data_IF_900278634620
#
_entry.id   IF_900278634620
#
_cell.length_a   1.000
_cell.length_b   1.000
_cell.length_c   1.000
_cell.angle_alpha   90.00
_cell.angle_beta   90.00
_cell.angle_gamma   90.00
#
_symmetry.space_group_name_H-M   'P 1'
#
loop_
_entity.id
_entity.type
_entity.pdbx_description
1 polymer ?
#
# COMPACT_ATOMS: atom_id res chain seq x y z
N UNK A 1 1.21 -6.62 -20.31
CA UNK A 1 1.08 -7.78 -20.23
C UNK A 1 0.32 -7.74 -18.45
N UNK A 2 -0.52 -8.92 -18.07
CA UNK A 2 -1.11 -8.71 -16.63
C UNK A 2 -1.41 -10.20 -16.95
N UNK A 3 -1.27 -10.77 -15.34
CA UNK A 3 -1.92 -12.24 -15.24
C UNK A 3 -2.09 -12.05 -14.00
N UNK A 4 -2.91 -13.20 -13.77
CA UNK A 4 -3.51 -13.69 -12.10
C UNK A 4 -3.87 -14.68 -11.85
N UNK A 5 -3.08 -15.83 -10.95
CA UNK A 5 -3.65 -16.86 -11.40
C UNK A 5 -4.75 -17.21 -9.67
N UNK A 6 -5.79 -18.29 -10.05
CA UNK A 6 -6.29 -18.78 -8.65
C UNK A 6 -5.93 -19.93 -7.82
N UNK A 7 -6.71 -20.18 -6.77
CA UNK A 7 -5.93 -21.33 -6.11
C UNK A 7 -6.06 -23.06 -6.81
N UNK A 8 -6.69 -22.91 -7.87
CA UNK A 8 -6.30 -24.09 -8.85
C UNK A 8 -6.07 -24.67 -9.93
N UNK A 9 -4.28 -23.71 -10.02
CA UNK A 9 -3.78 -23.12 -10.89
C UNK A 9 -4.21 -23.14 -12.52
N UNK A 10 -5.45 -22.00 -12.38
CA UNK A 10 -6.32 -21.24 -13.48
C UNK A 10 -5.63 -19.91 -13.60
N UNK A 11 -5.08 -19.46 -14.97
CA UNK A 11 -4.13 -18.28 -14.48
C UNK A 11 -5.33 -17.54 -15.68
N UNK A 12 -5.53 -16.65 -15.90
CA UNK A 12 -6.16 -15.42 -16.04
C UNK A 12 -5.41 -14.49 -16.50
N UNK A 13 -5.16 -14.47 -18.68
CA UNK A 13 -3.90 -13.22 -18.94
C UNK A 13 -4.96 -11.75 -19.39
N UNK A 14 -4.28 -10.87 -19.12
CA UNK A 14 -4.48 -9.77 -19.88
C UNK A 14 -3.35 -9.17 -20.48
N UNK A 15 -3.85 -9.28 -22.07
CA UNK A 15 -2.61 -8.31 -22.90
C UNK A 15 -3.29 -7.23 -23.24
N UNK A 16 -2.29 -6.27 -23.71
CA UNK A 16 -2.83 -5.02 -24.39
C UNK A 16 -1.55 -4.55 -25.50
N UNK A 17 -2.04 -4.39 -26.55
CA UNK A 17 -0.97 -3.26 -27.31
C UNK A 17 -1.84 -2.82 -28.47
N UNK A 18 -1.19 -1.78 -29.20
CA UNK A 18 -1.55 -0.89 -30.60
C UNK A 18 -2.21 -1.97 -31.49
N UNK A 19 -3.56 -1.25 -31.65
CA UNK A 19 -4.45 -1.81 -32.83
C UNK A 19 -3.96 -1.40 -34.46
N UNK A 20 -2.85 -0.84 -34.24
CA UNK A 20 -1.66 -0.63 -35.45
C UNK A 20 -1.28 -1.62 -35.95
N UNK A 21 -1.17 -2.87 -34.47
CA UNK A 21 -0.41 -4.07 -34.90
C UNK A 21 -1.76 -5.07 -34.83
N UNK A 22 -2.08 -5.87 -35.86
CA UNK A 22 -3.16 -6.53 -36.51
C UNK A 22 -3.24 -7.68 -35.78
N UNK A 23 -2.27 -8.49 -34.61
CA UNK A 23 -2.61 -9.16 -34.22
C UNK A 23 -1.07 -8.93 -32.69
N UNK A 24 -1.45 -9.82 -31.69
CA UNK A 24 -0.99 -9.95 -30.26
C UNK A 24 -0.97 -11.39 -30.02
N UNK A 25 0.47 -11.79 -29.40
CA UNK A 25 0.74 -13.32 -30.06
C UNK A 25 1.30 -13.14 -28.60
N UNK A 26 0.68 -14.66 -27.56
CA UNK A 26 1.70 -14.71 -26.32
C UNK A 26 1.99 -16.31 -26.45
N UNK A 27 3.63 -16.44 -25.97
CA UNK A 27 3.78 -18.36 -26.06
C UNK A 27 4.14 -18.31 -24.59
N UNK A 28 4.32 -19.63 -24.43
CA UNK A 28 4.74 -20.67 -23.20
C UNK A 28 5.70 -21.16 -23.71
N UNK A 29 6.64 -20.94 -23.50
CA UNK A 29 8.06 -22.02 -23.68
C UNK A 29 8.83 -22.53 -22.65
N UNK A 30 9.45 -23.80 -22.58
CA UNK A 30 10.31 -24.53 -21.20
C UNK A 30 11.62 -24.35 -21.33
N UNK A 31 12.18 -23.34 -22.75
CA UNK A 31 13.68 -22.93 -22.40
C UNK A 31 13.84 -21.41 -23.14
N UNK A 32 12.75 -20.36 -23.54
CA UNK A 32 12.51 -19.47 -24.05
C UNK A 32 13.05 -19.40 -25.58
N UNK A 33 13.28 -20.49 -26.33
CA UNK A 33 12.66 -20.77 -27.28
C UNK A 33 11.42 -20.74 -27.80
N UNK A 34 11.31 -20.14 -29.64
CA UNK A 34 10.24 -20.87 -29.99
C UNK A 34 9.86 -21.89 -30.52
N UNK A 35 10.52 -23.06 -31.00
CA UNK A 35 10.79 -24.03 -30.93
C UNK A 35 10.01 -24.87 -29.79
N UNK A 36 9.08 -25.92 -30.49
CA UNK A 36 8.56 -26.54 -29.41
C UNK A 36 7.41 -25.91 -28.10
N UNK A 37 7.52 -24.60 -28.54
CA UNK A 37 6.55 -23.97 -27.74
C UNK A 37 4.99 -24.11 -28.27
N UNK A 38 4.05 -23.88 -27.48
CA UNK A 38 2.61 -23.49 -27.80
C UNK A 38 2.23 -21.77 -27.27
N UNK A 39 1.16 -20.97 -27.89
CA UNK A 39 1.36 -20.14 -27.99
C UNK A 39 -0.40 -19.69 -28.19
N UNK A 40 -1.05 -18.70 -27.97
CA UNK A 40 -1.79 -17.85 -27.84
C UNK A 40 -1.82 -16.58 -28.97
N UNK A 41 -2.75 -16.28 -30.09
CA UNK A 41 -2.67 -15.32 -30.77
C UNK A 41 -3.72 -14.77 -31.00
N UNK A 42 -4.43 -13.57 -30.90
CA UNK A 42 -5.48 -12.68 -30.92
C UNK A 42 -4.92 -11.39 -31.97
N UNK A 43 -6.21 -11.45 -33.29
CA UNK A 43 -6.14 -10.25 -33.73
C UNK A 43 -7.67 -9.57 -34.21
N UNK A 44 -7.36 -8.64 -34.67
CA UNK A 44 -8.55 -7.89 -35.01
C UNK A 44 -8.43 -7.39 -36.10
N UNK A 45 -9.92 -7.87 -37.37
CA UNK A 45 -10.01 -7.92 -38.86
C UNK A 45 -10.31 -6.58 -39.38
N UNK A 46 -10.41 -6.03 -39.90
CA UNK A 46 -11.09 -4.49 -40.46
C UNK A 46 -12.00 -4.07 -40.51
N UNK A 47 -12.95 -5.61 -40.34
CA UNK A 47 -14.28 -5.42 -40.32
C UNK A 47 -14.61 -5.53 -38.77
N UNK A 48 -14.13 -5.51 -38.23
CA UNK A 48 -14.20 -5.36 -36.48
C UNK A 48 -14.26 -6.51 -35.92
N UNK A 49 -14.38 -7.82 -36.59
CA UNK A 49 -14.60 -8.90 -35.99
C UNK A 49 -13.22 -9.33 -35.38
N UNK A 50 -13.52 -9.66 -34.07
CA UNK A 50 -11.76 -10.29 -33.74
C UNK A 50 -11.75 -11.71 -32.96
N UNK A 51 -10.61 -11.87 -34.05
CA UNK A 51 -10.41 -13.58 -33.21
C UNK A 51 -9.27 -13.96 -32.39
N UNK A 52 -8.97 -15.11 -31.92
CA UNK A 52 -8.34 -15.46 -30.77
C UNK A 52 -7.91 -17.36 -31.42
N UNK A 53 -6.97 -17.49 -30.81
CA UNK A 53 -6.42 -18.96 -31.47
C UNK A 53 -5.06 -19.60 -30.92
N UNK A 54 -4.75 -20.85 -30.62
CA UNK A 54 -3.69 -21.61 -30.37
C UNK A 54 -2.84 -21.72 -31.51
N UNK A 55 -1.43 -21.43 -31.30
CA UNK A 55 -0.69 -22.22 -31.86
C UNK A 55 0.48 -23.32 -31.65
N UNK A 56 0.90 -24.58 -32.22
CA UNK A 56 2.01 -25.10 -31.71
C UNK A 56 3.21 -24.69 -32.62
N UNK A 57 4.16 -24.29 -32.23
CA UNK A 57 5.22 -23.38 -33.03
C UNK A 57 6.63 -24.64 -33.04
N UNK A 58 5.96 -25.42 -34.21
CA UNK A 58 7.35 -26.43 -34.56
C UNK A 58 8.47 -25.84 -34.96
N UNK A 59 8.49 -24.73 -35.50
CA UNK A 59 9.65 -24.10 -36.03
C UNK A 59 9.23 -22.60 -36.80
N UNK A 60 10.65 -22.01 -37.01
CA UNK A 60 10.73 -20.42 -37.18
C UNK A 60 9.79 -20.35 -38.62
N UNK A 61 9.53 -21.23 -39.81
CA UNK A 61 8.47 -21.13 -40.88
C UNK A 61 6.98 -20.92 -40.67
N UNK A 62 6.54 -20.50 -41.57
CA UNK A 62 5.08 -20.13 -41.10
C UNK A 62 4.28 -21.49 -41.51
N UNK A 63 5.13 -22.50 -42.08
CA UNK A 63 4.42 -23.98 -42.07
C UNK A 63 4.40 -24.77 -41.20
N UNK A 64 5.40 -24.60 -40.32
CA UNK A 64 5.60 -24.60 -39.23
C UNK A 64 4.89 -24.16 -37.71
N UNK A 65 3.84 -23.28 -38.08
CA UNK A 65 3.48 -22.66 -37.17
C UNK A 65 1.80 -23.29 -37.36
N UNK A 66 1.89 -23.78 -36.79
CA UNK A 66 0.61 -24.61 -36.54
C UNK A 66 -0.74 -24.31 -35.92
N UNK A 67 -1.62 -24.15 -36.70
CA UNK A 67 -2.92 -23.65 -36.22
C UNK A 67 -4.01 -24.99 -35.44
N UNK A 68 -4.26 -24.30 -34.12
CA UNK A 68 -5.37 -24.98 -33.50
C UNK A 68 -4.99 -26.52 -32.83
N UNK A 69 -3.39 -26.47 -32.88
CA UNK A 69 -2.56 -27.33 -31.94
C UNK A 69 -1.69 -26.69 -30.83
N UNK A 70 -1.21 -27.39 -29.73
CA UNK A 70 -0.25 -27.19 -29.00
C UNK A 70 -1.28 -27.77 -27.40
N UNK A 71 -0.56 -27.41 -26.78
CA UNK A 71 -0.75 -28.05 -25.11
C UNK A 71 -1.69 -27.49 -23.91
N UNK A 72 -1.75 -26.00 -24.88
CA UNK A 72 -2.64 -25.47 -23.50
C UNK A 72 -4.07 -25.66 -23.42
N UNK A 73 -4.52 -25.13 -22.37
CA UNK A 73 -5.88 -26.13 -21.91
C UNK A 73 -7.06 -24.65 -21.68
N UNK A 74 -7.95 -24.09 -22.56
CA UNK A 74 -8.87 -23.19 -22.42
C UNK A 74 -9.40 -23.58 -20.99
N UNK A 75 -10.47 -22.83 -20.61
CA UNK A 75 -11.16 -23.19 -19.61
C UNK A 75 -12.19 -22.76 -20.22
N UNK A 76 -13.92 -22.96 -19.04
CA UNK A 76 -14.81 -22.67 -19.91
C UNK A 76 -15.11 -21.56 -20.17
N UNK A 77 -14.74 -20.27 -19.74
CA UNK A 77 -14.61 -19.11 -20.09
C UNK A 77 -14.19 -18.33 -21.21
N UNK A 78 -15.37 -17.70 -22.06
CA UNK A 78 -15.11 -17.44 -23.23
C UNK A 78 -14.10 -16.55 -23.24
N UNK A 79 -12.64 -16.39 -24.10
CA UNK A 79 -11.80 -15.16 -24.44
C UNK A 79 -12.97 -13.70 -24.66
N UNK A 80 -12.06 -13.00 -24.40
CA UNK A 80 -12.17 -11.55 -24.98
C UNK A 80 -11.19 -11.19 -25.91
N UNK A 81 -11.74 -10.57 -26.70
CA UNK A 81 -10.75 -8.99 -27.35
C UNK A 81 -11.52 -8.05 -27.61
N UNK A 82 -11.49 -6.80 -27.74
CA UNK A 82 -11.92 -5.68 -27.42
C UNK A 82 -10.93 -4.45 -27.83
N UNK A 83 -11.28 -3.89 -28.71
CA UNK A 83 -10.60 -2.61 -28.93
C UNK A 83 -11.47 -1.49 -28.43
N UNK A 84 -10.41 -0.52 -27.59
CA UNK A 84 -10.82 0.05 -27.08
C UNK A 84 -9.83 1.51 -27.42
N UNK A 85 -10.10 2.80 -27.93
CA UNK A 85 -9.15 3.68 -28.79
C UNK A 85 -8.46 2.73 -29.60
N UNK A 86 -7.52 3.52 -29.32
CA UNK A 86 -5.70 2.73 -30.30
C UNK A 86 -4.84 1.38 -29.64
N UNK A 87 -6.30 0.77 -28.82
CA UNK A 87 -5.35 -0.72 -28.16
C UNK A 87 -6.21 -1.29 -28.27
N UNK A 88 -5.51 -2.65 -28.30
CA UNK A 88 -6.43 -4.08 -28.15
C UNK A 88 -6.31 -4.51 -27.23
N UNK A 89 -7.46 -4.60 -26.61
CA UNK A 89 -7.29 -5.61 -25.57
C UNK A 89 -7.58 -6.98 -25.54
N UNK A 90 -6.75 -8.17 -24.67
CA UNK A 90 -7.10 -9.55 -24.95
C UNK A 90 -7.28 -10.27 -23.49
N UNK A 91 -8.33 -10.47 -22.94
CA UNK A 91 -8.58 -11.27 -22.20
C UNK A 91 -8.88 -12.78 -21.98
N UNK A 92 -7.97 -14.14 -21.24
CA UNK A 92 -8.97 -15.17 -21.63
C UNK A 92 -8.17 -16.21 -20.22
N UNK A 93 -8.28 -17.37 -20.01
CA UNK A 93 -7.89 -18.30 -19.57
C UNK A 93 -7.53 -19.48 -19.71
N UNK A 94 -6.30 -20.22 -19.23
CA UNK A 94 -5.81 -21.51 -18.89
C UNK A 94 -5.58 -22.00 -17.92
N UNK A 95 -6.08 -23.56 -18.27
CA UNK A 95 -5.34 -24.70 -16.78
C UNK A 95 -4.02 -25.08 -17.35
N UNK A 96 -3.24 -24.83 -15.90
CA UNK A 96 -2.04 -25.45 -16.20
C UNK A 96 -2.08 -26.85 -15.05
N UNK A 97 -1.55 -27.90 -15.12
CA UNK A 97 -1.23 -28.92 -14.73
C UNK A 97 -0.57 -28.57 -13.60
N UNK A 98 0.48 -27.67 -13.22
CA UNK A 98 1.12 -27.39 -12.33
C UNK A 98 1.54 -26.53 -12.37
N UNK A 99 1.81 -25.25 -11.33
CA UNK A 99 1.98 -23.81 -10.85
C UNK A 99 3.11 -23.68 -12.51
N UNK A 100 2.91 -22.18 -13.03
CA UNK A 100 3.11 -21.42 -13.66
C UNK A 100 4.78 -21.21 -13.14
N UNK A 101 5.19 -21.57 -12.12
CA UNK A 101 6.40 -20.50 -11.63
C UNK A 101 7.40 -21.21 -12.65
N UNK A 102 8.03 -20.72 -12.98
CA UNK A 102 8.99 -20.93 -14.08
C UNK A 102 9.08 -20.98 -15.53
N UNK A 103 7.74 -20.26 -16.18
CA UNK A 103 7.72 -20.40 -17.24
C UNK A 103 8.33 -19.28 -18.54
N UNK A 104 9.43 -19.43 -19.35
CA UNK A 104 9.48 -18.66 -20.10
C UNK A 104 8.53 -17.94 -20.88
N UNK A 105 7.80 -16.31 -21.09
CA UNK A 105 6.83 -16.44 -22.21
C UNK A 105 7.54 -15.76 -23.49
N UNK A 106 7.14 -15.66 -24.33
CA UNK A 106 7.35 -15.25 -25.64
C UNK A 106 6.39 -14.09 -26.14
N UNK A 107 6.39 -12.89 -26.25
CA UNK A 107 5.63 -11.90 -26.83
C UNK A 107 5.90 -11.63 -28.38
N UNK A 108 5.17 -11.92 -28.91
CA UNK A 108 5.20 -10.91 -30.53
C UNK A 108 3.77 -10.40 -30.62
N UNK A 109 4.31 -9.52 -31.90
CA UNK A 109 3.28 -8.59 -32.30
C UNK A 109 3.44 -8.74 -33.94
N UNK A 110 2.43 -8.45 -34.99
CA UNK A 110 2.59 -8.52 -36.18
C UNK A 110 1.42 -7.56 -36.82
N UNK A 111 1.70 -7.50 -38.19
CA UNK A 111 1.74 -6.13 -38.57
C UNK A 111 0.48 -6.96 -39.94
N UNK A 112 0.09 -7.98 -40.01
CA UNK A 112 -0.88 -8.98 -40.80
C UNK A 112 -1.76 -9.77 -40.26
N UNK A 113 -3.17 -9.62 -40.26
CA UNK A 113 -3.89 -11.01 -39.67
C UNK A 113 -3.47 -11.79 -40.14
N UNK A 114 -4.36 -13.34 -39.92
CA UNK A 114 -3.69 -14.67 -40.14
C UNK A 114 -4.62 -15.01 -41.17
N UNK A 115 -3.86 -15.66 -41.92
CA UNK A 115 -4.78 -16.13 -43.16
C UNK A 115 -6.11 -17.07 -43.09
N UNK A 116 -7.16 -17.21 -43.97
CA UNK A 116 -7.80 -17.95 -43.47
C UNK A 116 -7.63 -19.56 -43.34
N UNK A 117 -6.99 -20.03 -44.05
CA UNK A 117 -6.09 -21.22 -43.61
C UNK A 117 -5.43 -21.26 -42.55
N UNK A 118 -5.73 -20.26 -41.55
CA UNK A 118 -5.19 -20.21 -39.82
C UNK A 118 -3.81 -19.91 -40.20
N UNK A 119 -3.04 -20.29 -41.26
CA UNK A 119 -1.46 -19.49 -41.03
C UNK A 119 -0.95 -18.33 -40.21
N UNK A 120 -0.16 -17.71 -39.84
CA UNK A 120 0.14 -16.98 -38.98
C UNK A 120 0.92 -16.03 -39.47
N UNK A 121 1.28 -15.10 -40.19
CA UNK A 121 1.94 -14.20 -40.38
C UNK A 121 3.46 -13.95 -39.64
N UNK A 122 4.58 -13.13 -40.41
CA UNK A 122 6.06 -13.46 -39.08
C UNK A 122 5.55 -11.82 -38.37
N UNK A 123 5.73 -11.88 -37.20
CA UNK A 123 5.87 -10.83 -36.43
C UNK A 123 6.99 -10.18 -36.71
N UNK A 124 6.73 -8.83 -36.86
CA UNK A 124 7.57 -7.49 -37.00
C UNK A 124 8.24 -7.72 -35.58
N UNK A 125 7.89 -7.77 -34.15
CA UNK A 125 8.79 -7.44 -33.10
C UNK A 125 8.27 -8.45 -31.91
N UNK A 126 9.42 -9.05 -31.58
CA UNK A 126 9.40 -10.27 -30.66
C UNK A 126 10.22 -9.99 -29.20
N UNK A 127 9.55 -10.68 -28.49
CA UNK A 127 10.52 -10.36 -26.78
C UNK A 127 10.48 -12.42 -26.48
N UNK A 128 11.14 -12.25 -25.22
CA UNK A 128 11.03 -13.41 -24.62
C UNK A 128 11.42 -13.06 -23.14
N UNK A 129 10.65 -13.42 -22.15
CA UNK A 129 10.80 -13.13 -20.57
C UNK A 129 10.40 -14.25 -19.68
N UNK A 130 10.65 -14.35 -18.44
CA UNK A 130 10.41 -14.75 -17.69
C UNK A 130 9.00 -14.42 -16.95
N UNK A 131 8.03 -15.49 -15.90
CA UNK A 131 7.17 -15.05 -15.72
C UNK A 131 7.64 -15.64 -14.01
N UNK A 132 8.09 -14.25 -13.49
CA UNK A 132 8.09 -14.58 -12.26
C UNK A 132 6.90 -14.89 -11.30
N UNK A 133 5.94 -15.57 -11.04
CA UNK A 133 5.27 -15.94 -10.69
C UNK A 133 5.80 -15.55 -9.14
N UNK A 134 6.39 -14.37 -8.54
CA UNK A 134 6.22 -13.77 -7.18
C UNK A 134 4.76 -13.76 -7.32
N UNK A 135 4.72 -14.63 -5.49
CA UNK A 135 3.27 -15.03 -4.97
C UNK A 135 2.44 -13.91 -4.75
N UNK A 136 1.43 -13.30 -6.31
CA UNK A 136 1.11 -12.42 -6.51
C UNK A 136 -0.46 -12.22 -6.20
N UNK A 137 -1.07 -12.82 -4.65
CA UNK A 137 -1.99 -12.19 -4.83
C UNK A 137 -2.40 -10.59 -5.10
N UNK A 138 -2.65 -10.30 -6.07
CA UNK A 138 -2.51 -8.60 -6.00
C UNK A 138 -3.80 -8.44 -5.19
N UNK A 139 -3.36 -8.04 -3.87
CA UNK A 139 -4.64 -7.97 -3.33
C UNK A 139 -5.87 -6.65 -4.08
N UNK A 140 -6.74 -6.83 -4.27
CA UNK A 140 -7.89 -6.22 -4.75
C UNK A 140 -7.95 -5.03 -3.87
N UNK A 141 -8.13 -3.58 -4.99
CA UNK A 141 -8.26 -2.36 -4.65
C UNK A 141 -8.90 -2.08 -3.48
N UNK A 142 -10.26 -2.26 -3.41
CA UNK A 142 -11.08 -2.43 -1.96
C UNK A 142 -10.39 -3.20 -0.62
N UNK A 143 -9.73 -4.39 -0.88
CA UNK A 143 -9.15 -4.84 0.09
C UNK A 143 -8.13 -4.05 0.88
N UNK A 144 -6.87 -3.58 -0.25
CA UNK A 144 -5.93 -3.14 -0.01
C UNK A 144 -6.23 -1.09 0.76
N UNK A 145 -7.43 -0.93 0.16
CA UNK A 145 -8.04 0.48 0.62
C UNK A 145 -8.55 0.15 2.23
N UNK A 146 -9.04 -0.98 2.43
CA UNK A 146 -9.49 -1.39 4.00
C UNK A 146 -8.05 -1.63 4.72
N UNK A 147 -6.87 -1.92 4.46
CA UNK A 147 -5.61 -2.24 4.98
C UNK A 147 -4.99 -0.75 5.29
N UNK A 148 -5.07 -0.07 4.26
CA UNK A 148 -4.91 1.35 4.22
C UNK A 148 -5.40 2.33 5.09
N UNK A 149 -6.62 2.25 5.30
CA UNK A 149 -7.68 2.94 6.10
C UNK A 149 -7.05 1.87 7.77
N UNK A 150 -7.17 1.36 7.51
CA UNK A 150 -6.86 0.29 9.08
C UNK A 150 -5.85 0.72 9.61
N UNK A 151 -4.55 0.68 8.71
CA UNK A 151 -3.19 1.11 9.56
C UNK A 151 -3.07 2.32 9.76
N UNK A 152 -3.69 3.11 9.19
CA UNK A 152 -4.04 4.57 9.35
C UNK A 152 -4.68 4.96 10.52
N UNK A 153 -5.79 4.55 11.14
CA UNK A 153 -6.22 4.25 12.12
C UNK A 153 -5.65 3.72 13.21
N UNK A 154 -5.22 2.73 13.00
CA UNK A 154 -3.87 1.85 14.66
C UNK A 154 -2.81 3.16 14.38
N UNK A 155 -2.26 3.14 13.57
CA UNK A 155 -0.74 4.18 13.52
C UNK A 155 -1.18 5.97 14.22
N UNK A 156 -1.65 6.38 13.20
CA UNK A 156 -2.10 8.15 13.64
C UNK A 156 -3.37 8.50 14.16
N UNK A 157 -4.43 7.32 14.37
CA UNK A 157 -5.34 7.61 14.95
C UNK A 157 -5.54 6.97 16.68
N UNK A 158 -4.31 6.04 16.73
CA UNK A 158 -4.24 4.94 18.21
C UNK A 158 -3.05 5.63 18.89
N UNK A 159 -1.99 4.79 18.20
CA UNK A 159 -0.28 4.45 18.71
C UNK A 159 0.23 6.34 19.34
N UNK A 160 -0.08 6.78 17.67
CA UNK A 160 0.59 8.14 18.48
C UNK A 160 -0.13 9.08 19.11
N UNK A 161 -1.55 9.46 19.06
CA UNK A 161 -1.99 9.90 20.30
C UNK A 161 -1.58 9.23 21.73
N UNK A 162 -1.67 8.11 21.66
CA UNK A 162 -1.15 7.64 23.26
C UNK A 162 0.42 7.79 23.69
N UNK A 163 1.52 7.71 22.76
CA UNK A 163 2.94 8.66 22.49
C UNK A 163 2.58 9.99 22.73
N UNK A 164 1.41 10.88 22.60
CA UNK A 164 1.29 12.35 23.31
C UNK A 164 0.66 12.44 24.43
N UNK A 165 0.20 11.47 25.41
CA UNK A 165 -0.47 11.37 25.79
C UNK A 165 0.50 10.74 27.29
N UNK A 166 1.95 10.01 26.53
CA UNK A 166 2.70 9.45 27.44
C UNK A 166 3.22 10.37 27.93
N UNK A 167 3.78 11.64 27.03
CA UNK A 167 4.80 12.64 27.35
C UNK A 167 4.08 13.91 28.24
N UNK A 168 2.85 13.64 28.00
CA UNK A 168 1.82 14.29 28.81
C UNK A 168 1.88 14.06 29.96
N UNK A 169 1.05 13.11 30.50
CA UNK A 169 0.83 12.90 31.82
C UNK A 169 1.74 11.98 32.60
N UNK A 170 2.57 11.22 32.27
CA UNK A 170 3.69 10.44 33.14
C UNK A 170 5.01 10.77 33.14
N UNK A 171 5.51 12.42 32.66
CA UNK A 171 6.17 12.94 32.67
C UNK A 171 7.17 12.89 34.22
N UNK A 172 6.16 12.82 35.40
CA UNK A 172 6.71 12.02 36.93
C UNK A 172 7.70 10.95 36.86
N UNK A 173 7.68 9.91 35.62
CA UNK A 173 8.28 8.78 36.15
C UNK A 173 9.76 8.40 34.84
N UNK A 174 10.69 9.40 35.36
CA UNK A 174 12.12 9.92 34.89
C UNK A 174 12.77 8.20 35.19
N UNK A 175 13.47 8.33 34.10
CA UNK A 175 13.48 8.55 32.73
C UNK A 175 12.62 7.45 31.62
N UNK A 176 11.76 6.87 32.42
CA UNK A 176 10.84 5.74 31.86
C UNK A 176 10.16 6.52 31.19
N UNK A 177 9.23 7.45 30.95
CA UNK A 177 8.50 8.31 30.03
C UNK A 177 9.16 8.77 28.89
N UNK A 178 10.45 9.08 29.08
CA UNK A 178 10.82 9.50 27.56
C UNK A 178 11.38 7.97 26.70
N UNK A 179 11.50 7.20 27.22
CA UNK A 179 11.72 6.11 26.23
C UNK A 179 10.10 5.51 25.84
N UNK A 180 9.39 5.31 27.02
CA UNK A 180 8.34 4.96 25.97
C UNK A 180 7.65 5.58 25.41
N UNK A 181 7.41 6.95 25.69
CA UNK A 181 6.89 8.34 24.24
C UNK A 181 7.59 7.74 23.68
N UNK A 182 9.09 7.81 23.12
CA UNK A 182 10.16 7.33 22.16
C UNK A 182 9.29 6.12 21.61
N UNK A 183 9.86 5.09 21.81
CA UNK A 183 9.25 4.06 21.42
C UNK A 183 7.73 3.86 20.83
N UNK A 184 6.92 4.06 21.32
CA UNK A 184 5.46 4.43 21.00
C UNK A 184 5.33 5.43 20.14
N UNK A 185 5.95 6.35 20.18
CA UNK A 185 5.91 7.71 18.84
C UNK A 185 7.06 6.73 17.38
N UNK A 186 7.60 5.81 17.71
CA UNK A 186 8.52 5.10 16.53
C UNK A 186 7.76 3.99 16.02
N UNK A 187 6.92 3.12 16.75
CA UNK A 187 6.01 2.50 16.40
C UNK A 187 5.08 2.94 15.35
N UNK A 188 4.43 3.79 15.84
CA UNK A 188 3.28 4.59 15.22
C UNK A 188 3.75 5.15 13.67
N UNK A 189 5.02 5.93 13.55
CA UNK A 189 5.52 6.23 12.77
C UNK A 189 6.09 4.88 11.26
N UNK A 190 6.87 3.88 12.11
CA UNK A 190 6.64 2.69 10.95
C UNK A 190 5.13 2.24 10.32
N UNK A 191 4.21 2.25 11.40
CA UNK A 191 3.53 1.57 10.83
C UNK A 191 2.58 2.95 10.03
N UNK A 192 3.04 3.87 10.14
CA UNK A 192 2.32 5.26 9.56
C UNK A 192 3.24 5.15 7.73
N UNK A 193 4.55 4.78 8.06
CA UNK A 193 5.31 4.67 6.72
C UNK A 193 4.58 3.49 5.79
N UNK A 194 3.83 2.54 6.53
CA UNK A 194 3.15 0.84 5.76
C UNK A 194 2.27 1.85 5.53
N UNK A 195 1.40 2.39 5.70
CA UNK A 195 0.10 3.08 5.68
C UNK A 195 0.72 3.81 4.24
N UNK A 196 1.03 4.81 4.55
CA UNK A 196 1.40 5.97 3.25
C UNK A 196 1.78 5.01 2.44
N UNK A 197 2.79 3.86 1.91
CA UNK A 197 2.84 2.80 0.88
C UNK A 197 1.89 2.65 0.24
N UNK A 198 0.89 1.67 1.52
CA UNK A 198 -0.15 1.36 0.81
C UNK A 198 -1.41 1.98 0.01
N UNK A 199 -0.89 3.53 0.34
CA UNK A 199 -2.13 4.13 -0.29
C UNK A 199 -1.33 5.08 -1.68
N UNK A 200 -0.13 4.99 -1.42
CA UNK A 200 0.72 5.28 -2.95
C UNK A 200 0.66 4.23 -3.53
N UNK A 201 0.64 2.84 -3.55
CA UNK A 201 0.17 1.77 -4.59
C UNK A 201 -1.17 1.88 -4.78
N UNK A 202 -2.54 2.25 -3.71
CA UNK A 202 -3.48 2.06 -4.48
C UNK A 202 -3.71 2.87 -5.39
N UNK A 203 -2.88 4.46 -5.37
CA UNK A 203 -3.33 5.42 -5.90
C UNK A 203 -2.97 5.26 -7.71
N UNK A 204 -1.65 4.66 -7.85
CA UNK A 204 -1.31 3.86 -9.04
C UNK A 204 -1.71 2.91 -9.31
N UNK A 205 -2.26 2.20 -8.86
CA UNK A 205 -3.68 1.32 -9.73
C UNK A 205 -4.94 1.74 -9.56
N UNK A 206 -5.23 2.67 -8.64
CA UNK A 206 -6.80 3.01 -9.20
C UNK A 206 -6.99 4.10 -10.19
N UNK A 207 -5.90 4.76 -9.70
CA UNK A 207 -6.12 6.12 -10.26
C UNK A 207 -6.77 7.22 -9.58
N UNK A 208 -7.32 6.60 -8.69
CA UNK A 208 -8.56 7.56 -7.96
C UNK A 208 -8.12 9.13 -7.63
N UNK A 209 -8.84 10.45 -7.79
CA UNK A 209 -8.43 11.48 -7.15
C UNK A 209 -8.70 11.73 -5.92
N UNK A 210 -8.08 11.87 -4.95
CA UNK A 210 -8.17 12.69 -3.94
C UNK A 210 -7.17 13.00 -3.17
N UNK A 211 -7.34 14.39 -4.18
CA UNK A 211 -6.05 15.49 -3.97
C UNK A 211 -6.06 15.80 -2.21
N UNK A 212 -7.07 15.86 -1.80
CA UNK A 212 -6.95 16.48 -0.42
C UNK A 212 -6.17 16.23 0.79
N UNK A 213 -7.02 14.28 0.44
CA UNK A 213 -6.62 13.51 1.65
C UNK A 213 -5.05 13.25 1.70
N UNK A 214 -4.52 13.66 0.02
CA UNK A 214 -3.37 13.00 -0.52
C UNK A 214 -1.88 14.29 -0.12
N UNK A 215 -3.11 15.41 0.36
CA UNK A 215 -1.90 16.53 0.64
C UNK A 215 -1.89 16.42 2.04
N UNK A 216 -3.38 16.20 2.85
CA UNK A 216 -3.18 16.34 4.47
C UNK A 216 -1.84 14.68 4.93
N UNK A 217 -1.90 13.95 3.86
CA UNK A 217 -1.43 12.60 4.87
C UNK A 217 -0.18 12.62 4.33
N UNK A 218 0.41 13.27 3.11
CA UNK A 218 2.29 13.75 2.79
C UNK A 218 2.40 14.80 4.04
N UNK A 219 1.65 16.07 4.41
CA UNK A 219 1.49 17.23 5.26
C UNK A 219 1.89 15.87 6.60
N UNK A 220 1.08 15.95 7.11
CA UNK A 220 1.52 14.67 8.32
C UNK A 220 2.46 13.85 8.32
N UNK A 221 3.29 13.01 7.36
CA UNK A 221 4.25 12.61 7.37
C UNK A 221 5.49 13.40 7.51
N UNK A 222 5.57 14.15 6.78
CA UNK A 222 6.76 15.17 6.48
C UNK A 222 6.88 15.83 8.05
N UNK A 223 5.84 16.34 8.42
CA UNK A 223 5.79 16.92 10.06
C UNK A 223 6.48 15.78 11.08
N UNK A 224 5.52 14.53 10.68
CA UNK A 224 6.74 13.34 11.59
C UNK A 224 7.55 13.17 11.26
N UNK A 225 7.98 13.23 10.20
CA UNK A 225 9.48 12.94 9.16
C UNK A 225 10.50 14.20 10.71
N UNK A 226 10.12 15.40 10.91
CA UNK A 226 10.61 16.24 11.24
C UNK A 226 10.83 16.37 12.85
N UNK A 227 9.91 15.63 13.56
CA UNK A 227 9.91 14.88 14.54
C UNK A 227 10.87 14.00 15.39
N UNK A 228 11.08 13.35 13.98
CA UNK A 228 12.02 11.97 14.40
C UNK A 228 13.34 12.73 14.16
N UNK A 229 13.78 13.76 13.35
CA UNK A 229 15.07 14.56 12.73
C UNK A 229 15.39 15.49 14.12
N UNK A 230 14.07 15.92 15.12
CA UNK A 230 14.35 16.36 15.95
C UNK A 230 14.60 15.45 17.35
N UNK A 231 14.40 14.64 17.40
CA UNK A 231 15.07 13.44 18.43
C UNK A 231 16.13 13.30 18.40
N UNK A 232 16.76 13.13 16.87
CA UNK A 232 18.45 12.96 16.45
C UNK A 232 18.79 14.51 17.03
N UNK A 233 19.03 15.26 16.71
CA UNK A 233 19.21 16.87 16.84
C UNK A 233 19.03 17.10 18.65
N UNK A 234 18.47 16.25 19.25
CA UNK A 234 17.91 17.00 20.77
C UNK A 234 19.32 17.14 21.69
N UNK A 235 19.47 18.74 22.37
CA UNK A 235 20.05 19.05 23.07
C UNK A 235 20.27 18.57 24.26
N UNK A 236 21.34 19.07 24.70
CA UNK A 236 22.02 18.57 26.13
C UNK A 236 20.39 19.24 27.35
N UNK A 237 20.43 19.21 28.45
CA UNK A 237 19.33 19.75 29.34
C UNK A 237 19.68 21.20 29.28
N UNK A 238 20.85 21.55 29.64
CA UNK A 238 22.16 22.78 29.50
C UNK A 238 21.84 23.63 28.54
N UNK A 239 21.71 22.79 27.84
CA UNK A 239 21.60 23.89 26.33
C UNK A 239 21.06 25.21 25.97
N UNK A 240 21.70 26.15 26.14
CA UNK A 240 20.63 27.36 25.60
C UNK A 240 19.55 27.18 24.38
N UNK A 241 19.81 26.24 23.30
CA UNK A 241 19.13 26.18 22.40
C UNK A 241 17.93 25.02 22.84
N UNK A 242 17.47 24.27 24.26
CA UNK A 242 16.79 23.61 24.62
C UNK A 242 15.34 23.85 24.56
N UNK A 243 15.55 25.47 25.08
CA UNK A 243 13.95 26.26 25.36
C UNK A 243 13.19 25.93 23.53
N UNK A 244 13.77 26.79 22.69
CA UNK A 244 13.55 26.26 21.28
C UNK A 244 13.25 24.94 20.32
N UNK A 245 14.16 24.47 20.84
CA UNK A 245 13.41 22.46 20.71
C UNK A 245 12.63 22.31 21.02
N UNK A 246 11.98 22.48 22.33
CA UNK A 246 11.24 22.21 23.29
C UNK A 246 9.55 23.12 22.63
N UNK A 247 10.21 23.83 22.39
CA UNK A 247 8.72 24.68 21.67
C UNK A 247 8.57 24.26 20.25
N UNK A 248 9.59 24.05 19.50
CA UNK A 248 9.55 23.32 18.07
C UNK A 248 8.93 22.25 18.09
N UNK A 249 9.28 21.16 18.85
CA UNK A 249 8.73 19.74 19.21
C UNK A 249 7.26 19.49 19.81
N UNK A 250 6.85 20.52 20.16
CA UNK A 250 5.67 20.67 21.38
C UNK A 250 4.59 21.24 20.03
N UNK A 251 4.93 21.96 19.38
CA UNK A 251 4.24 22.46 18.16
C UNK A 251 3.79 21.79 17.01
N UNK A 252 4.99 21.12 16.51
CA UNK A 252 5.41 20.35 15.20
C UNK A 252 4.55 18.94 15.49
N UNK A 253 4.91 18.69 16.53
CA UNK A 253 4.15 17.29 16.64
C UNK A 253 2.63 17.37 16.76
N UNK A 254 2.18 18.32 17.38
CA UNK A 254 0.68 18.85 17.31
C UNK A 254 -0.20 19.44 16.28
N UNK A 255 0.50 19.66 15.61
CA UNK A 255 0.12 19.93 14.55
C UNK A 255 -0.11 18.99 13.28
N UNK A 256 1.07 18.20 13.34
CA UNK A 256 1.50 16.56 12.50
C UNK A 256 0.05 15.69 13.19
N UNK A 257 -0.46 15.71 14.65
CA UNK A 257 -1.55 14.99 14.92
C UNK A 257 -2.56 15.52 14.43
N UNK A 258 -2.88 16.35 14.72
CA UNK A 258 -4.57 17.26 14.07
C UNK A 258 -4.40 16.95 12.51
N UNK A 259 -3.47 17.46 11.69
CA UNK A 259 -3.37 17.41 10.41
C UNK A 259 -3.76 15.59 10.09
N UNK A 260 -3.07 14.74 11.25
CA UNK A 260 -3.53 13.45 10.56
C UNK A 260 -4.79 12.85 11.07
N UNK A 261 -5.53 13.28 11.76
CA UNK A 261 -6.86 12.86 12.64
C UNK A 261 -7.73 13.32 11.67
N UNK A 262 -7.44 14.83 11.15
CA UNK A 262 -8.37 14.91 9.49
C UNK A 262 -8.32 14.31 8.42
N UNK A 263 -6.90 13.84 8.00
CA UNK A 263 -6.75 12.82 7.14
C UNK A 263 -7.62 11.67 6.84
N UNK A 264 -7.73 10.87 8.20
CA UNK A 264 -8.53 9.86 8.42
C UNK A 264 -9.58 10.17 8.10
N UNK A 265 -10.63 11.22 8.70
CA UNK A 265 -11.59 11.75 7.84
C UNK A 265 -11.60 12.28 6.68
N UNK A 266 -10.97 13.06 6.30
CA UNK A 266 -11.23 12.96 4.85
C UNK A 266 -10.83 11.80 4.04
N UNK A 267 -10.22 10.95 4.56
CA UNK A 267 -10.52 9.13 3.63
C UNK A 267 -11.80 8.72 4.05
N UNK A 268 -12.32 8.89 4.83
CA UNK A 268 -13.70 7.97 4.87
C UNK A 268 -14.72 8.93 3.89
N UNK A 269 -14.36 10.44 4.08
CA UNK A 269 -15.62 11.32 3.56
C UNK A 269 -15.45 10.81 1.60
N UNK A 270 -13.91 10.80 1.18
CA UNK A 270 -13.65 10.25 -0.19
C UNK A 270 -13.86 9.37 -0.42
N UNK A 271 -14.51 7.91 0.24
CA UNK A 271 -14.63 6.98 -0.14
C UNK A 271 -16.00 6.13 -0.35
N UNK A 272 -15.83 5.81 -1.87
CA UNK A 272 -17.16 5.70 -2.40
C UNK A 272 -17.82 3.88 -1.29
N UNK A 273 -16.72 3.33 -1.01
CA UNK A 273 -17.08 1.90 -0.08
C UNK A 273 -17.84 2.15 1.05
N UNK A 274 -18.63 1.26 1.58
CA UNK A 274 -19.16 1.53 2.90
C UNK A 274 -18.72 0.87 3.62
N UNK A 275 -17.59 1.21 4.27
CA UNK A 275 -16.33 0.49 5.32
C UNK A 275 -17.38 1.29 6.76
N UNK A 276 -18.17 1.11 7.01
CA UNK A 276 -19.06 1.46 8.27
C UNK A 276 -18.26 0.95 9.52
N UNK A 277 -17.62 -0.19 9.24
CA UNK A 277 -16.97 -0.77 11.09
C UNK A 277 -15.49 0.01 11.04
N UNK A 278 -14.78 0.33 9.66
CA UNK A 278 -14.09 1.55 10.21
C UNK A 278 -14.31 2.40 10.64
N UNK A 279 -15.24 3.22 10.34
CA UNK A 279 -15.51 4.89 11.08
C UNK A 279 -15.93 4.22 12.00
N UNK A 280 -16.86 3.49 12.78
CA UNK A 280 -17.83 3.07 13.88
C UNK A 280 -16.30 2.50 14.55
N UNK A 281 -14.92 1.91 14.13
CA UNK A 281 -14.01 1.43 15.08
C UNK A 281 -13.08 2.86 15.57
N UNK A 282 -13.01 3.84 14.60
CA UNK A 282 -12.31 5.31 14.67
C UNK A 282 -12.97 5.93 15.71
N UNK A 283 -14.30 5.81 15.61
CA UNK A 283 -14.69 7.05 16.13
C UNK A 283 -15.11 6.38 17.32
N UNK A 284 -15.25 4.69 18.31
CA UNK A 284 -15.10 4.16 19.28
C UNK A 284 -13.54 4.61 19.96
N UNK A 285 -12.40 4.43 18.93
CA UNK A 285 -10.79 4.90 19.76
C UNK A 285 -11.03 6.22 20.04
N UNK A 286 -11.72 7.64 19.11
CA UNK A 286 -11.34 8.69 19.17
C UNK A 286 -12.19 9.35 20.87
N UNK A 287 -13.24 8.25 21.17
CA UNK A 287 -14.09 8.80 22.43
C UNK A 287 -13.47 8.59 23.57
N UNK A 288 -12.79 7.16 23.10
CA UNK A 288 -11.69 6.29 24.36
C UNK A 288 -10.51 7.16 24.79
N UNK A 289 -10.13 7.64 23.51
CA UNK A 289 -8.68 8.64 23.70
C UNK A 289 -9.01 9.80 24.79
N UNK A 290 -10.15 10.67 24.33
CA UNK A 290 -10.66 11.87 24.42
C UNK A 290 -10.95 11.45 26.10
N UNK A 291 -11.83 10.56 26.31
CA UNK A 291 -12.09 9.96 27.67
C UNK A 291 -11.19 9.83 29.00
N UNK A 292 -10.38 9.09 28.34
CA UNK A 292 -9.20 9.02 28.84
C UNK A 292 -7.97 10.44 29.12
N UNK A 293 -7.77 11.25 27.91
CA UNK A 293 -7.83 12.40 28.35
C UNK A 293 -8.17 13.52 29.25
N UNK A 294 -9.07 13.36 29.62
CA UNK A 294 -10.16 13.95 30.24
C UNK A 294 -9.68 13.48 31.68
N UNK A 295 -9.87 11.90 31.87
CA UNK A 295 -9.49 11.48 33.36
C UNK A 295 -8.16 11.95 33.30
N UNK A 296 -7.20 11.68 33.15
CA UNK A 296 -5.92 12.01 33.06
C UNK A 296 -5.29 13.74 33.48
N UNK A 297 -6.42 14.26 32.61
CA UNK A 297 -5.92 16.03 32.87
C UNK A 297 -7.19 16.19 33.91
N UNK A 298 -7.86 15.88 34.18
CA UNK A 298 -8.77 16.24 36.01
C UNK A 298 -8.38 15.23 36.86
N UNK A 299 -7.46 14.20 36.92
CA UNK A 299 -6.24 13.76 38.00
C UNK A 299 -5.20 15.10 38.06
N UNK A 300 -4.72 15.18 37.04
CA UNK A 300 -3.36 15.98 37.13
C UNK A 300 -3.36 17.34 37.61
N UNK A 301 -4.59 18.27 37.09
CA UNK A 301 -5.50 19.24 38.24
C UNK A 301 -5.57 19.06 39.46
N UNK A 302 -6.19 18.12 40.08
CA UNK A 302 -6.20 17.79 41.43
C UNK A 302 -4.90 17.42 42.03
N UNK A 303 -4.29 16.93 41.57
CA UNK A 303 -2.95 17.03 42.50
C UNK A 303 -2.08 18.23 42.16
N UNK A 304 -1.74 19.26 41.08
CA UNK A 304 -1.63 20.10 41.54
C UNK A 304 -2.11 21.27 42.44
N UNK A 305 -2.90 20.87 42.47
CA UNK A 305 -4.29 21.91 43.22
C UNK A 305 -4.05 21.41 44.81
N UNK A 306 -3.43 20.36 45.40
CA UNK A 306 -3.20 19.94 46.77
C UNK A 306 -2.03 21.01 46.64
N UNK A 307 -2.21 21.94 48.17
CA UNK A 307 -0.86 22.71 48.44
C UNK A 307 -0.10 22.28 48.67
N UNK A 308 1.11 22.04 48.61
CA UNK A 308 2.27 21.11 48.98
C UNK A 308 2.39 21.26 50.24
N UNK A 309 1.99 21.20 51.54
CA UNK A 309 1.80 21.61 53.12
C UNK A 309 2.71 20.07 53.53
N UNK A 310 3.20 20.51 54.47
CA UNK A 310 4.07 20.34 55.95
C UNK A 310 5.61 19.71 55.33
N UNK A 311 6.33 19.50 53.91
CA UNK A 311 7.56 18.64 53.95
C UNK A 311 8.35 19.76 53.52
N UNK A 312 8.15 21.16 53.02
CA UNK A 312 8.81 22.70 53.05
C UNK A 312 9.44 23.38 53.71
N UNK A 313 8.91 22.76 55.19
CA UNK A 313 9.39 23.85 56.49
C UNK A 313 10.88 23.49 56.47
N UNK A 314 11.91 24.53 56.52
CA UNK A 314 13.01 24.23 56.95
C UNK A 314 12.97 23.54 58.57
N UNK A 315 14.08 22.55 58.53
CA UNK A 315 13.86 22.06 60.09
C UNK A 315 14.35 23.27 60.95
N UNK A 316 13.17 22.86 61.82
CA UNK A 316 13.63 24.27 63.17
C UNK A 316 14.50 23.90 64.00
N UNK A 317 15.81 23.96 64.05
CA UNK A 317 16.75 24.20 65.51
C UNK A 317 16.17 24.32 66.80
N UNK A 318 15.06 23.59 67.52
CA UNK A 318 14.98 24.30 68.98
C UNK A 318 16.13 23.69 69.13
N UNK A 319 16.64 25.03 70.01
CA UNK A 319 18.20 24.87 70.92
C UNK A 319 17.08 24.30 72.37
N UNK A 320 17.70 23.30 73.22
CA UNK A 320 17.29 23.07 74.27
C UNK A 320 17.91 24.06 75.56
N UNK A 321 16.44 24.75 76.02
CA UNK A 321 16.96 25.47 76.93
C UNK A 321 17.33 24.77 77.99
N UNK A 322 18.63 25.65 78.29
CA UNK A 322 18.79 24.83 79.38
C UNK A 322 18.24 24.64 80.65
N UNK A 323 17.52 23.66 81.77
CA UNK A 323 16.91 23.63 82.98
C UNK A 323 18.10 24.32 83.71
N UNK A 324 17.21 25.33 84.86
CA UNK A 324 17.96 26.11 85.41
C UNK A 324 18.85 24.91 86.65
#
# INVERSE_FOLDING_TARGET
MQFFQDGKNVMTFVLSGKHVHKWIGIGFSRDGNMEGSSAVVAWVESNGISGIRQYYLKGKNMSKVIPDKGDLRFTSVNPVVVVRGDLIYIAFQLQFATSVADHHVLLAIGSETPLENGLLPKHINKTTTLIELSSGQKIAPNVQRRYHGLTAIIGWGIITPAGLMIARYFRHIKPIWYYLHSSVQFVGFFVGIISISMGRNLYAKTGFPNPTHRLFGYTAFFLAGLEVCQFIGRPSMDSKRRPYWNFAHYWVGRAAMVIAVLNICVGFHGNRTDNRDLKIGFAMALVTLLTVTIVLETRLRRENAIPKTIDDQPPVFRVADELS
#
